data_IF_772324262491
#
_entry.id   IF_772324262491
#
_cell.length_a   1.000
_cell.length_b   1.000
_cell.length_c   1.000
_cell.angle_alpha   90.00
_cell.angle_beta   90.00
_cell.angle_gamma   90.00
#
_symmetry.space_group_name_H-M   'P 1'
#
loop_
_entity.id
_entity.type
_entity.pdbx_description
1 polymer ?
#
# COMPACT_ATOMS: atom_id res chain seq x y z
N UNK A 1 -6.86 22.15 -11.05
CA UNK A 1 -6.67 22.11 -10.27
C UNK A 1 -5.02 21.64 -9.57
N UNK A 2 -5.30 21.87 -8.23
CA UNK A 2 -3.95 22.08 -7.85
C UNK A 2 -3.35 20.26 -7.47
N UNK A 3 -4.60 19.82 -7.05
CA UNK A 3 -3.81 18.11 -6.80
C UNK A 3 -3.54 17.39 -8.11
N UNK A 4 -4.49 17.92 -9.49
CA UNK A 4 -3.99 17.01 -10.80
C UNK A 4 -2.59 17.09 -11.38
N UNK A 5 -2.41 18.40 -10.90
CA UNK A 5 -0.77 18.31 -11.45
C UNK A 5 0.20 17.88 -10.20
N UNK A 6 0.06 17.35 -9.46
CA UNK A 6 0.67 16.35 -8.28
C UNK A 6 1.40 14.90 -8.58
N UNK A 7 1.81 14.68 -8.38
CA UNK A 7 2.88 13.27 -8.32
C UNK A 7 2.38 12.54 -7.63
N UNK A 8 1.72 11.97 -7.82
CA UNK A 8 1.22 10.80 -6.57
C UNK A 8 2.26 9.47 -6.07
N UNK A 9 2.23 8.83 -4.97
CA UNK A 9 3.34 8.08 -4.64
C UNK A 9 2.40 6.91 -5.00
N UNK A 10 2.81 5.45 -5.11
CA UNK A 10 2.10 4.72 -5.73
C UNK A 10 0.58 3.97 -5.04
N UNK A 11 -0.21 3.44 -5.59
CA UNK A 11 -0.99 2.64 -4.66
C UNK A 11 -0.70 1.33 -4.58
N UNK A 12 -1.16 0.34 -4.64
CA UNK A 12 -1.48 -0.60 -3.98
C UNK A 12 -2.44 -1.89 -4.25
N UNK A 13 -2.51 -3.39 -4.92
CA UNK A 13 -3.27 -4.07 -4.65
C UNK A 13 -2.96 -4.73 -3.92
N UNK A 14 -3.84 -5.22 -2.96
CA UNK A 14 -3.55 -6.06 -1.72
C UNK A 14 -4.43 -7.34 -1.58
N UNK A 15 -3.77 -8.21 -1.25
CA UNK A 15 -4.60 -9.72 -1.03
C UNK A 15 -4.35 -10.12 0.50
N UNK A 16 -5.08 -10.40 1.47
CA UNK A 16 -5.40 -11.13 2.89
C UNK A 16 -5.96 -12.28 2.57
N UNK A 17 -5.14 -13.27 3.00
CA UNK A 17 -5.06 -14.60 2.77
C UNK A 17 -5.16 -15.52 4.01
N UNK A 18 -6.34 -16.17 4.42
CA UNK A 18 -6.47 -17.11 5.58
C UNK A 18 -6.05 -18.41 5.01
N UNK A 19 -5.14 -19.15 5.39
CA UNK A 19 -4.45 -20.42 4.81
C UNK A 19 -4.85 -21.92 5.62
N UNK A 20 -5.47 -22.67 5.14
CA UNK A 20 -5.89 -23.88 6.88
C UNK A 20 -4.39 -24.68 6.36
N UNK A 21 -3.08 -24.35 6.49
CA UNK A 21 -2.12 -24.92 6.65
C UNK A 21 -0.50 -24.29 6.81
N UNK A 22 0.52 -24.97 7.18
CA UNK A 22 1.60 -24.31 7.28
C UNK A 22 2.17 -24.09 5.54
N UNK A 23 2.52 -23.17 4.92
CA UNK A 23 3.52 -23.44 4.07
C UNK A 23 4.82 -22.77 4.07
N UNK A 24 5.57 -24.20 3.49
CA UNK A 24 7.37 -24.12 3.45
C UNK A 24 7.67 -22.90 2.60
N UNK A 25 9.32 -22.72 3.06
CA UNK A 25 9.91 -21.24 2.94
C UNK A 25 9.87 -20.33 2.82
N UNK A 26 8.35 -19.92 3.73
CA UNK A 26 8.04 -18.60 3.61
C UNK A 26 8.99 -18.21 4.85
N UNK A 27 9.07 -17.16 4.76
CA UNK A 27 9.87 -16.10 6.13
C UNK A 27 8.79 -15.51 6.41
N UNK A 28 8.74 -14.68 7.51
CA UNK A 28 7.76 -13.69 7.82
C UNK A 28 7.77 -12.30 6.75
N UNK A 29 8.73 -12.06 6.74
CA UNK A 29 8.97 -11.07 4.89
C UNK A 29 9.37 -12.02 3.56
N UNK A 30 9.07 -12.32 2.61
CA UNK A 30 9.66 -12.46 1.37
C UNK A 30 9.63 -11.49 0.36
N UNK A 31 10.28 -10.76 -0.14
CA UNK A 31 10.52 -10.09 -1.67
C UNK A 31 10.43 -10.83 -3.55
N UNK A 32 9.75 -10.79 -4.02
CA UNK A 32 9.86 -11.55 -5.07
C UNK A 32 10.15 -10.83 -6.30
N UNK A 33 11.89 -10.42 -6.61
CA UNK A 33 12.15 -9.63 -7.19
C UNK A 33 12.75 -10.22 -8.44
N UNK A 34 12.35 -11.37 -9.36
CA UNK A 34 12.17 -12.36 -9.90
C UNK A 34 11.79 -11.91 -11.45
N UNK A 35 11.60 -10.73 -11.35
CA UNK A 35 11.80 -10.44 -12.77
C UNK A 35 12.33 -8.48 -13.09
N UNK A 36 12.33 -8.05 -13.76
CA UNK A 36 12.83 -6.44 -13.97
C UNK A 36 11.86 -5.41 -13.36
N UNK A 37 12.69 -4.58 -12.66
CA UNK A 37 12.87 -4.15 -11.95
C UNK A 37 12.42 -2.54 -12.35
N UNK A 38 13.07 -2.44 -13.54
CA UNK A 38 12.59 -1.08 -14.46
C UNK A 38 11.51 -1.43 -15.25
N UNK A 39 11.15 -2.03 -15.64
CA UNK A 39 10.04 -2.47 -16.35
C UNK A 39 9.01 -2.30 -15.44
N UNK A 40 8.54 -2.62 -14.23
CA UNK A 40 7.65 -2.47 -12.64
C UNK A 40 7.40 -1.00 -12.99
N UNK A 41 8.90 -0.41 -12.56
CA UNK A 41 9.33 0.84 -11.83
C UNK A 41 8.33 2.04 -13.29
N UNK A 42 8.69 1.51 -14.66
CA UNK A 42 8.46 2.66 -15.14
C UNK A 42 6.75 2.66 -15.68
N UNK A 43 5.96 1.44 -15.28
CA UNK A 43 4.60 1.01 -15.35
C UNK A 43 4.14 1.84 -14.20
N UNK A 44 4.94 2.09 -13.15
CA UNK A 44 4.04 2.82 -11.79
C UNK A 44 4.33 4.14 -12.40
N UNK A 45 5.61 4.92 -12.64
CA UNK A 45 6.03 6.16 -12.56
C UNK A 45 6.02 6.83 -14.13
N UNK A 46 6.24 6.36 -14.96
CA UNK A 46 6.46 6.98 -16.17
C UNK A 46 5.48 6.71 -17.09
N UNK A 47 4.66 5.40 -17.70
CA UNK A 47 3.41 4.91 -18.04
C UNK A 47 2.93 4.38 -17.42
N UNK A 48 1.75 5.49 -16.58
CA UNK A 48 1.13 4.47 -15.40
C UNK A 48 0.34 3.50 -16.46
N UNK A 49 -0.08 2.30 -16.08
CA UNK A 49 -0.91 0.77 -16.18
C UNK A 49 -0.29 0.06 -15.25
N UNK A 50 -1.46 -1.29 -15.08
CA UNK A 50 -0.95 -2.19 -14.67
C UNK A 50 0.27 -3.20 -14.80
N UNK A 51 0.90 -3.51 -14.05
CA UNK A 51 2.33 -4.38 -14.16
C UNK A 51 2.01 -5.28 -15.29
N UNK A 52 2.55 -5.52 -15.90
CA UNK A 52 3.11 -6.72 -16.98
C UNK A 52 3.59 -7.72 -16.49
N UNK A 53 4.50 -7.81 -15.65
CA UNK A 53 4.91 -8.57 -15.19
C UNK A 53 5.27 -8.25 -13.35
N UNK A 54 3.88 -8.52 -12.51
CA UNK A 54 4.70 -7.77 -11.20
C UNK A 54 5.20 -8.18 -9.83
N UNK A 55 6.52 -7.68 -9.69
CA UNK A 55 6.95 -7.48 -8.67
C UNK A 55 6.08 -7.04 -7.44
N UNK A 56 6.26 -8.21 -6.36
CA UNK A 56 5.55 -7.89 -4.89
C UNK A 56 5.98 -8.64 -3.83
N UNK A 57 5.16 -8.39 -2.27
CA UNK A 57 6.33 -8.42 -1.65
C UNK A 57 5.00 -9.39 -0.65
N UNK A 58 5.86 -10.54 -0.20
CA UNK A 58 4.35 -11.43 1.00
C UNK A 58 4.95 -11.56 1.97
N UNK A 59 3.77 -10.72 2.82
CA UNK A 59 4.17 -10.98 4.67
C UNK A 59 3.50 -12.26 5.30
N UNK A 60 4.10 -13.22 5.72
CA UNK A 60 3.46 -14.47 6.64
C UNK A 60 4.19 -14.30 7.96
N UNK A 61 3.34 -13.29 9.31
CA UNK A 61 3.80 -13.10 10.46
C UNK A 61 3.61 -14.21 11.23
N UNK A 62 2.34 -15.43 10.91
CA UNK A 62 2.23 -16.53 11.27
C UNK A 62 3.89 -17.61 11.72
N UNK A 63 4.30 -17.26 10.27
CA UNK A 63 5.47 -17.79 10.83
C UNK A 63 6.62 -17.59 11.86
N UNK A 64 6.54 -16.22 12.47
CA UNK A 64 7.11 -15.86 13.56
C UNK A 64 6.45 -15.96 14.77
N UNK A 65 4.71 -15.40 14.84
CA UNK A 65 4.04 -14.91 15.35
C UNK A 65 3.01 -16.13 15.63
N UNK A 66 3.19 -17.13 16.29
CA UNK A 66 1.61 -18.13 16.81
C UNK A 66 0.62 -17.80 16.80
N UNK A 67 0.11 -16.26 17.23
CA UNK A 67 -0.92 -15.58 17.77
C UNK A 67 -2.01 -15.12 16.98
N UNK A 68 -1.45 -15.09 15.63
CA UNK A 68 -2.28 -14.11 14.76
C UNK A 68 -2.61 -15.22 13.62
N UNK A 69 -2.72 -16.56 13.99
CA UNK A 69 -3.36 -17.65 13.07
C UNK A 69 -3.71 -18.56 13.97
N UNK A 70 -5.13 -19.37 13.53
CA UNK A 70 -5.22 -20.62 14.29
C UNK A 70 -3.71 -21.69 13.95
N UNK A 71 -3.91 -22.72 15.29
CA UNK A 71 -2.69 -23.86 15.13
C UNK A 71 -2.44 -24.49 13.55
N UNK A 72 -1.61 -24.40 12.86
CA UNK A 72 -1.59 -25.42 11.80
C UNK A 72 -1.96 -24.37 10.44
N UNK A 73 -2.38 -23.29 10.81
CA UNK A 73 -2.56 -22.46 9.78
C UNK A 73 -1.54 -21.23 9.43
N UNK A 74 -1.66 -20.90 8.63
CA UNK A 74 -1.08 -19.18 8.04
C UNK A 74 -2.33 -18.09 7.77
N UNK A 75 -1.29 -16.94 8.54
CA UNK A 75 -1.69 -15.59 7.46
C UNK A 75 -1.16 -15.41 6.82
N UNK A 76 -1.42 -14.66 5.31
CA UNK A 76 -0.81 -14.41 4.44
C UNK A 76 -1.33 -12.92 4.18
N UNK A 77 -0.16 -12.48 3.68
CA UNK A 77 -0.78 -10.68 3.21
C UNK A 77 -0.11 -11.01 1.45
N UNK A 78 -0.40 -10.08 0.65
CA UNK A 78 0.52 -9.79 -0.48
C UNK A 78 0.29 -8.57 -1.06
N UNK A 79 1.18 -8.35 -1.29
CA UNK A 79 0.91 -6.45 -1.60
C UNK A 79 1.92 -6.35 -3.44
N UNK A 80 1.01 -5.75 -4.42
CA UNK A 80 1.45 -5.39 -5.36
C UNK A 80 1.80 -4.12 -5.62
N UNK A 81 2.58 -3.28 -5.63
CA UNK A 81 2.57 -1.33 -5.70
C UNK A 81 2.40 -1.42 -7.40
N UNK A 82 1.43 -0.68 -7.52
CA UNK A 82 0.94 -0.16 -8.70
C UNK A 82 0.72 1.63 -8.98
N UNK A 83 0.48 1.62 -9.83
CA UNK A 83 0.32 3.13 -10.21
C UNK A 83 -1.04 4.10 -10.02
N UNK A 84 -1.03 4.90 -9.37
CA UNK A 84 -2.66 5.39 -9.34
C UNK A 84 -3.36 5.78 -10.27
N UNK A 85 -4.64 6.04 -10.03
CA UNK A 85 -5.70 6.30 -10.94
C UNK A 85 -6.25 4.99 -11.77
N UNK A 86 -5.16 4.16 -11.90
CA UNK A 86 -5.83 2.65 -12.67
C UNK A 86 -7.12 1.74 -12.46
N UNK A 87 -7.74 2.01 -13.84
CA UNK A 87 -9.20 1.30 -13.18
C UNK A 87 -8.87 -0.61 -12.66
N UNK A 88 -9.94 0.00 -11.80
CA UNK A 88 -10.43 -1.40 -10.58
C UNK A 88 -11.07 -2.21 -10.93
N UNK A 89 -11.15 -3.29 -11.06
CA UNK A 89 -12.49 -4.47 -11.37
C UNK A 89 -12.21 -6.05 -10.71
N UNK A 90 -13.06 -6.43 -10.36
CA UNK A 90 -12.90 -7.96 -9.53
C UNK A 90 -12.15 -8.98 -10.97
N UNK A 91 -12.20 -8.75 -11.77
CA UNK A 91 -11.39 -8.99 -13.10
C UNK A 91 -9.51 -9.02 -13.18
N UNK A 92 -9.20 -7.39 -12.95
CA UNK A 92 -8.06 -7.57 -12.66
C UNK A 92 -7.51 -8.03 -12.00
N UNK A 93 -8.34 -8.08 -10.60
CA UNK A 93 -7.62 -8.18 -8.96
C UNK A 93 -7.62 -9.97 -9.40
N UNK A 94 -8.58 -10.85 -9.84
CA UNK A 94 -8.08 -12.12 -10.12
C UNK A 94 -7.10 -12.67 -10.76
N UNK A 95 -6.81 -11.83 -12.18
CA UNK A 95 -5.84 -12.04 -13.32
C UNK A 95 -5.00 -12.09 -11.76
N UNK A 96 -4.38 -10.63 -11.54
CA UNK A 96 -3.14 -10.85 -10.68
C UNK A 96 -2.98 -11.66 -9.11
N UNK A 97 -4.02 -11.74 -8.80
CA UNK A 97 -4.09 -13.21 -7.47
C UNK A 97 -3.93 -14.62 -8.53
N UNK A 98 -3.86 -14.19 -9.52
CA UNK A 98 -3.74 -15.94 -10.52
C UNK A 98 -2.05 -15.83 -10.61
N UNK A 99 -1.69 -14.83 -11.09
CA UNK A 99 0.04 -14.48 -11.34
C UNK A 99 0.85 -14.61 -9.76
N UNK A 100 0.41 -13.79 -9.12
CA UNK A 100 1.14 -14.39 -7.67
C UNK A 100 1.15 -15.69 -7.50
N UNK A 101 -0.63 -16.43 -7.65
CA UNK A 101 -0.50 -17.83 -6.50
C UNK A 101 0.18 -18.83 -7.51
N UNK A 102 0.50 -18.90 -8.86
CA UNK A 102 1.18 -19.29 -9.35
C UNK A 102 2.49 -19.45 -9.29
N UNK A 103 3.35 -18.36 -8.93
CA UNK A 103 4.71 -17.72 -8.68
C UNK A 103 4.88 -18.44 -7.31
N UNK A 104 4.26 -17.89 -6.43
CA UNK A 104 4.23 -18.41 -5.01
C UNK A 104 3.79 -19.97 -4.67
N UNK A 105 3.30 -20.86 -5.39
CA UNK A 105 3.37 -21.72 -5.49
C UNK A 105 4.75 -23.03 -5.95
N UNK A 106 4.81 -21.95 -7.26
CA UNK A 106 6.10 -22.96 -7.67
C UNK A 106 6.93 -22.16 -6.47
N UNK A 107 7.82 -21.06 -5.91
CA UNK A 107 8.63 -21.09 -5.12
C UNK A 107 8.32 -22.01 -3.59
N UNK A 108 7.29 -21.87 -3.27
CA UNK A 108 7.04 -22.54 -2.25
C UNK A 108 7.22 -24.45 -2.38
N UNK A 109 6.70 -25.11 -3.64
CA UNK A 109 6.59 -26.39 -4.08
C UNK A 109 5.42 -26.77 -3.39
N UNK A 110 4.43 -26.34 -3.41
CA UNK A 110 3.57 -26.82 -2.64
C UNK A 110 2.17 -25.72 -3.06
N UNK A 111 0.84 -26.73 -3.63
CA UNK A 111 -0.74 -26.05 -4.30
C UNK A 111 -0.74 -25.11 -2.28
N UNK A 112 -1.42 -23.51 -2.95
CA UNK A 112 -1.69 -23.07 -1.49
C UNK A 112 -3.13 -22.52 -1.75
N UNK A 113 -3.74 -22.63 -3.47
CA UNK A 113 -5.61 -22.37 -3.24
C UNK A 113 -6.15 -22.76 -2.77
N UNK A 114 -5.82 -24.51 -3.01
CA UNK A 114 -6.71 -25.68 -2.05
C UNK A 114 -6.92 -25.79 -0.38
N UNK A 115 -5.89 -24.64 0.18
CA UNK A 115 -6.15 -24.32 1.22
C UNK A 115 -6.62 -22.73 1.63
N UNK A 116 -6.73 -21.93 0.79
CA UNK A 116 -7.72 -20.70 1.26
C UNK A 116 -8.99 -21.10 1.69
N UNK A 117 -9.22 -20.70 3.04
CA UNK A 117 -10.50 -20.34 3.66
C UNK A 117 -10.88 -18.95 3.82
N UNK A 118 -10.04 -18.06 3.50
CA UNK A 118 -10.37 -16.92 3.79
C UNK A 118 -9.70 -15.71 2.60
N UNK A 119 -10.26 -15.19 1.49
CA UNK A 119 -9.77 -13.87 0.72
C UNK A 119 -10.40 -13.11 1.00
N UNK A 120 -9.61 -11.71 1.08
CA UNK A 120 -9.90 -10.31 0.27
C UNK A 120 -8.77 -9.65 -0.28
N UNK A 121 -9.68 -8.94 -1.33
CA UNK A 121 -8.98 -7.99 -1.89
C UNK A 121 -9.08 -6.58 -1.34
N UNK A 122 -7.84 -5.80 -1.62
CA UNK A 122 -7.89 -4.54 -1.61
C UNK A 122 -7.07 -3.15 -2.50
N UNK A 123 -7.68 -2.68 -3.51
CA UNK A 123 -6.92 -1.26 -4.40
C UNK A 123 -7.68 -0.19 -4.60
N UNK A 124 -7.90 0.17 -5.64
CA UNK A 124 -8.21 1.71 -5.69
C UNK A 124 -9.15 1.98 -5.23
N UNK A 125 -10.57 1.29 -5.49
CA UNK A 125 -11.66 1.55 -5.16
C UNK A 125 -11.81 1.31 -3.72
N UNK A 126 -11.16 0.67 -3.29
CA UNK A 126 -11.39 0.41 -1.53
C UNK A 126 -10.89 1.79 -0.88
N UNK A 127 -9.63 1.65 -1.48
CA UNK A 127 -8.57 3.37 -0.94
C UNK A 127 -9.41 4.41 -1.52
N UNK A 128 -10.26 4.84 -2.37
CA UNK A 128 -11.37 5.83 -2.33
C UNK A 128 -12.65 5.72 -1.59
N UNK A 129 -12.92 4.28 -1.40
CA UNK A 129 -14.15 4.94 -0.52
C UNK A 129 -14.21 4.68 0.94
N UNK A 130 -12.95 4.02 1.42
CA UNK A 130 -12.68 3.98 2.70
C UNK A 130 -12.06 5.40 3.45
N UNK A 131 -10.92 5.52 2.51
CA UNK A 131 -9.97 6.72 2.96
C UNK A 131 -10.56 7.99 2.50
N UNK A 132 -11.49 8.43 1.52
CA UNK A 132 -11.65 9.32 0.07
C UNK A 132 -10.20 9.58 -0.83
N UNK A 133 -8.99 8.61 -0.74
CA UNK A 133 -7.63 9.04 -1.46
C UNK A 133 -7.82 9.52 -2.68
N UNK A 134 -7.48 10.38 -2.62
CA UNK A 134 -6.90 10.90 -3.94
C UNK A 134 -6.65 9.96 -5.17
N UNK A 135 -7.15 9.93 -6.31
CA UNK A 135 -6.53 8.74 -8.04
C UNK A 135 -6.78 7.23 -6.59
N UNK A 136 -7.15 7.30 -5.54
CA UNK A 136 -7.19 5.54 -4.57
C UNK A 136 -5.31 5.25 -4.07
N UNK A 137 -5.19 6.50 -4.45
CA UNK A 137 -3.33 6.22 -4.27
C UNK A 137 -3.50 5.67 -2.69
N UNK A 138 -2.21 5.06 -2.21
CA UNK A 138 -2.08 4.68 -0.87
C UNK A 138 -1.25 4.98 -0.11
N UNK A 139 -0.59 6.02 -0.57
CA UNK A 139 0.76 6.71 0.22
C UNK A 139 0.84 8.02 0.13
N UNK A 140 0.23 8.94 -0.63
CA UNK A 140 -0.45 10.08 -0.72
C UNK A 140 0.37 10.79 -1.93
N UNK A 141 1.26 11.95 -1.34
CA UNK A 141 2.20 12.50 -2.46
C UNK A 141 3.52 11.70 -2.61
N UNK A 142 4.49 11.60 -3.81
CA UNK A 142 5.53 11.22 -3.99
C UNK A 142 6.73 12.00 -3.37
N UNK A 143 7.70 11.57 -2.59
CA UNK A 143 8.69 12.65 -2.30
C UNK A 143 9.89 13.16 -3.57
N UNK A 144 9.34 13.55 -4.53
CA UNK A 144 9.73 14.50 -5.16
C UNK A 144 10.62 15.63 -4.70
N UNK A 145 11.39 16.15 -5.65
CA UNK A 145 12.62 17.36 -4.65
C UNK A 145 11.65 18.85 -4.81
N UNK A 146 10.39 18.99 -5.41
CA UNK A 146 10.03 19.82 -5.46
C UNK A 146 8.11 19.19 -4.63
N UNK A 147 8.25 18.25 -4.13
CA UNK A 147 7.26 17.84 -3.07
C UNK A 147 7.41 16.77 -1.93
N UNK A 148 8.51 17.40 -1.61
CA UNK A 148 9.41 17.23 -0.07
C UNK A 148 9.33 17.95 0.93
N UNK A 149 9.29 17.78 1.95
CA UNK A 149 10.06 19.21 3.04
C UNK A 149 8.80 19.83 3.00
N UNK A 150 9.64 21.63 3.38
CA UNK A 150 8.97 22.49 2.85
C UNK A 150 8.26 22.93 2.00
N UNK A 151 7.74 21.82 1.02
CA UNK A 151 7.37 22.10 -0.47
C UNK A 151 5.94 20.93 -0.60
N UNK A 152 5.73 20.84 0.92
CA UNK A 152 4.66 19.58 0.92
C UNK A 152 3.31 20.97 1.48
N UNK A 153 2.32 19.89 1.50
CA UNK A 153 1.02 20.95 1.75
C UNK A 153 0.95 21.53 3.18
N UNK A 154 0.69 22.52 3.60
CA UNK A 154 0.86 23.51 4.44
C UNK A 154 0.36 22.85 5.89
N UNK A 155 0.05 22.64 7.05
CA UNK A 155 -0.26 22.24 8.18
C UNK A 155 -1.70 23.11 8.84
N UNK A 156 -1.49 24.59 8.40
CA UNK A 156 -2.64 24.94 8.19
C UNK A 156 -3.45 25.95 7.37
N UNK A 157 -4.90 26.20 6.95
CA UNK A 157 -5.46 26.65 6.01
C UNK A 157 -5.10 27.97 5.76
N UNK A 158 -4.49 28.14 4.62
CA UNK A 158 -4.41 30.07 4.08
C UNK A 158 -5.62 30.73 4.37
N UNK A 159 -6.70 30.03 4.07
CA UNK A 159 -8.12 30.80 4.62
C UNK A 159 -9.32 31.01 5.45
N UNK A 160 -8.94 29.66 6.02
CA UNK A 160 -9.38 29.33 7.93
C UNK A 160 -8.40 28.76 8.92
N UNK A 161 -8.47 30.10 9.50
CA UNK A 161 -7.34 30.29 10.54
C UNK A 161 -7.57 29.08 11.90
N UNK A 162 -8.82 28.35 11.40
CA UNK A 162 -9.27 27.40 12.60
C UNK A 162 -9.14 25.64 12.07
N UNK A 163 -8.69 25.40 10.86
CA UNK A 163 -8.32 24.12 10.15
C UNK A 163 -7.46 24.13 9.62
N UNK A 164 -7.14 23.15 10.19
CA UNK A 164 -5.82 22.34 10.28
C UNK A 164 -5.33 21.04 9.63
N UNK A 165 -4.26 20.30 8.79
CA UNK A 165 -4.13 19.22 8.11
C UNK A 165 -3.10 18.28 8.67
N UNK A 166 -3.50 17.27 8.74
CA UNK A 166 -2.53 16.28 9.75
C UNK A 166 -2.39 14.81 8.57
N UNK A 167 -1.52 13.72 8.63
CA UNK A 167 -1.37 12.94 7.94
C UNK A 167 -0.22 12.47 6.88
N UNK A 168 -0.41 11.70 5.83
CA UNK A 168 0.61 11.62 5.02
C UNK A 168 0.26 12.27 3.78
N UNK A 169 -0.42 13.21 3.16
CA UNK A 169 -0.20 13.95 2.54
C UNK A 169 0.77 15.72 3.18
N UNK A 170 0.55 15.50 3.88
CA UNK A 170 1.42 16.99 4.95
C UNK A 170 3.20 16.46 5.31
N UNK A 171 3.68 17.37 6.01
CA UNK A 171 4.79 17.11 6.66
C UNK A 171 4.91 15.90 8.05
N UNK A 172 5.58 15.28 8.39
CA UNK A 172 6.78 14.84 7.56
C UNK A 172 6.87 13.92 6.15
N UNK A 173 5.59 13.05 5.98
CA UNK A 173 5.33 12.70 5.21
C UNK A 173 4.59 11.20 5.35
N UNK A 174 4.19 10.19 4.11
CA UNK A 174 3.67 8.90 4.24
C UNK A 174 4.35 8.27 5.14
N UNK A 175 3.60 7.61 5.83
CA UNK A 175 4.21 5.97 6.77
C UNK A 175 3.50 6.18 8.09
N UNK A 176 3.16 5.30 9.44
CA UNK A 176 2.25 5.64 10.39
C UNK A 176 3.53 6.40 11.48
N UNK A 177 4.79 6.70 11.44
CA UNK A 177 5.53 6.92 12.85
C UNK A 177 5.27 8.41 11.91
N UNK A 178 5.43 9.03 10.68
CA UNK A 178 5.40 10.25 10.14
C UNK A 178 4.25 10.73 10.76
N UNK A 179 3.17 9.67 9.84
CA UNK A 179 1.51 10.68 10.00
C UNK A 179 1.27 11.16 11.72
N UNK A 180 1.67 10.40 12.75
CA UNK A 180 1.77 10.47 14.05
C UNK A 180 2.39 11.60 14.51
N UNK A 181 3.64 12.07 14.04
CA UNK A 181 4.12 12.97 13.98
C UNK A 181 3.50 14.16 13.53
N UNK A 182 2.48 13.89 12.65
CA UNK A 182 2.03 15.31 11.93
C UNK A 182 1.55 15.73 12.70
N UNK A 183 0.24 14.99 13.40
CA UNK A 183 -1.02 14.89 14.94
C UNK A 183 0.30 15.89 15.73
N UNK A 184 1.27 15.24 16.23
CA UNK A 184 1.97 16.22 17.52
C UNK A 184 2.56 17.30 17.38
N UNK A 185 3.07 17.86 15.73
CA UNK A 185 3.42 19.16 15.37
C UNK A 185 1.67 20.00 14.97
N UNK A 186 1.37 19.31 14.78
CA UNK A 186 -0.42 20.56 14.88
C UNK A 186 -1.40 20.21 16.08
N UNK A 187 -1.07 19.78 16.90
CA UNK A 187 -1.58 19.44 18.00
C UNK A 187 -0.39 20.93 19.09
N UNK A 188 0.66 21.08 18.76
CA UNK A 188 1.78 21.81 18.84
C UNK A 188 0.96 23.24 18.51
N UNK A 189 0.96 23.47 17.09
CA UNK A 189 0.61 24.77 16.96
C UNK A 189 -0.61 25.27 17.15
N UNK A 190 -1.76 24.16 17.32
CA UNK A 190 -2.94 24.35 18.10
C UNK A 190 -3.09 24.92 19.53
N UNK A 191 -1.95 24.89 20.20
CA UNK A 191 -1.65 25.02 21.48
C UNK A 191 -0.97 26.26 21.60
N UNK A 192 -0.48 26.34 20.70
CA UNK A 192 0.37 27.66 20.71
C UNK A 192 -0.44 29.11 20.30
N UNK A 193 -1.78 28.78 19.51
CA UNK A 193 -2.51 29.97 18.86
C UNK A 193 -3.76 29.86 19.74
N UNK A 194 -3.35 29.19 21.21
CA UNK A 194 -5.11 28.92 21.88
C UNK A 194 -4.10 29.97 23.63
N UNK A 195 -2.89 30.03 23.13
CA UNK A 195 -2.51 31.26 24.59
C UNK A 195 -1.42 32.01 23.91
#
# INVERSE_FOLDING_TARGET
NYWDKRVMAPSSLLFYLGISKRIPRLKHHNLFFDRDFKVHSHEIYTDPQWPSDPLFYVSAPSVTDPSVAPEGCENIFLLIPVAPDLADNEEVREKYFGQLMDRLEEYCGVSIRDSIVYKRSYAHKDFKNDYHAFKGNAYGLANTLMQTAILKPSLKNKNLKNLYYTGQLTVPGPGVPPSLISGLVVASEVHKELN
#
